data_IF_908759259561
#
_entry.id   IF_908759259561
#
_cell.length_a   1.000
_cell.length_b   1.000
_cell.length_c   1.000
_cell.angle_alpha   90.00
_cell.angle_beta   90.00
_cell.angle_gamma   90.00
#
_symmetry.space_group_name_H-M   'P 1'
#
loop_
_entity.id
_entity.type
_entity.pdbx_description
1 polymer ?
#
# COMPACT_ATOMS: atom_id res chain seq x y z
N UNK A 1 -43.03 67.30 -17.88
CA UNK A 1 -42.35 67.26 -16.15
C UNK A 1 -40.79 66.69 -16.24
N UNK A 2 -40.34 67.63 -15.52
CA UNK A 2 -38.84 67.53 -15.10
C UNK A 2 -37.86 66.15 -15.91
N UNK A 3 -36.77 66.90 -16.78
CA UNK A 3 -35.98 67.95 -16.76
C UNK A 3 -34.54 67.52 -15.31
N UNK A 4 -33.42 66.64 -15.86
CA UNK A 4 -32.03 66.88 -15.38
C UNK A 4 -31.60 67.53 -14.39
N UNK A 5 -30.33 67.10 -13.96
CA UNK A 5 -29.14 67.88 -13.38
C UNK A 5 -28.72 66.95 -12.18
N UNK A 6 -28.11 66.12 -12.36
CA UNK A 6 -26.26 66.56 -11.82
C UNK A 6 -26.34 66.63 -10.49
N UNK A 7 -25.15 66.07 -9.70
CA UNK A 7 -23.66 66.30 -9.55
C UNK A 7 -23.34 65.73 -8.03
N UNK A 8 -21.96 65.25 -8.17
CA UNK A 8 -21.07 64.88 -6.72
C UNK A 8 -21.25 64.82 -5.90
N UNK A 9 -20.56 63.69 -5.60
CA UNK A 9 -19.10 63.29 -5.24
C UNK A 9 -18.83 63.61 -3.63
N UNK A 10 -18.61 63.09 -2.72
CA UNK A 10 -17.68 62.72 -1.39
C UNK A 10 -17.02 61.61 -1.49
N UNK A 11 -16.08 61.53 -1.95
CA UNK A 11 -15.00 60.30 -2.01
C UNK A 11 -14.31 60.44 -0.46
N UNK A 12 -13.94 59.41 0.04
CA UNK A 12 -13.07 58.71 1.38
C UNK A 12 -12.76 57.33 1.31
N UNK A 13 -11.45 57.00 0.48
CA UNK A 13 -10.66 55.78 1.24
C UNK A 13 -11.00 54.35 0.81
N UNK A 14 -10.52 53.75 -0.05
CA UNK A 14 -9.59 52.98 -0.40
C UNK A 14 -9.56 51.49 1.37
N UNK A 15 -10.32 50.94 0.84
CA UNK A 15 -9.41 49.68 1.75
C UNK A 15 -9.06 48.35 0.60
N UNK A 16 -8.17 48.10 0.04
CA UNK A 16 -7.97 46.90 -0.57
C UNK A 16 -8.05 45.84 0.91
N UNK A 17 -8.00 44.47 -0.04
CA UNK A 17 -7.94 43.01 0.47
C UNK A 17 -8.44 42.38 1.22
N UNK A 18 -8.62 40.96 0.51
CA UNK A 18 -9.18 39.63 1.09
C UNK A 18 -9.98 38.70 0.47
N UNK A 19 -9.02 37.90 -0.25
CA UNK A 19 -9.43 37.03 -1.20
C UNK A 19 -9.51 35.61 -0.48
N UNK A 20 -10.55 35.29 0.00
CA UNK A 20 -10.71 33.64 -0.15
C UNK A 20 -11.86 33.10 -0.50
N UNK A 21 -12.03 32.28 -1.97
CA UNK A 21 -12.60 31.27 -2.50
C UNK A 21 -12.20 30.03 -1.41
N UNK A 22 -13.67 30.01 -0.85
CA UNK A 22 -13.81 28.62 0.20
C UNK A 22 -14.16 27.52 -0.96
N UNK A 23 -13.14 27.12 -1.58
CA UNK A 23 -12.52 25.80 -2.06
C UNK A 23 -12.75 24.78 -0.75
N UNK A 24 -13.78 24.21 -0.72
CA UNK A 24 -13.67 22.68 0.09
C UNK A 24 -12.41 22.41 0.10
N UNK A 25 -11.81 22.43 1.04
CA UNK A 25 -10.56 21.80 1.44
C UNK A 25 -11.34 20.54 1.74
N UNK A 26 -11.61 19.54 1.02
CA UNK A 26 -11.63 18.37 1.30
C UNK A 26 -10.50 17.32 1.96
N UNK A 27 -10.17 17.57 3.04
CA UNK A 27 -9.41 16.65 3.63
C UNK A 27 -9.57 15.05 3.59
N UNK A 28 -9.69 14.49 2.41
CA UNK A 28 -9.51 12.81 2.24
C UNK A 28 -8.15 12.60 2.29
N UNK A 29 -8.61 12.21 4.17
CA UNK A 29 -7.58 11.46 4.34
C UNK A 29 -7.11 10.40 3.52
N UNK A 30 -6.63 10.72 2.27
CA UNK A 30 -5.85 9.87 1.06
C UNK A 30 -4.61 8.80 2.34
N UNK A 31 -5.14 7.97 3.16
CA UNK A 31 -4.71 6.69 4.13
C UNK A 31 -4.20 5.90 2.61
N UNK A 32 -2.70 6.09 1.87
CA UNK A 32 -1.80 5.62 1.52
C UNK A 32 -2.08 4.27 1.85
N UNK A 33 -2.28 3.14 1.26
CA UNK A 33 -2.14 1.96 1.76
C UNK A 33 -0.72 1.70 1.96
N UNK A 34 -0.25 0.70 2.86
CA UNK A 34 0.92 0.51 3.56
C UNK A 34 1.14 -0.65 2.47
N UNK A 35 2.24 -0.15 1.61
CA UNK A 35 2.46 -1.21 0.57
C UNK A 35 3.44 -2.32 1.02
N UNK A 36 3.82 -2.49 2.35
CA UNK A 36 4.37 -3.18 3.26
C UNK A 36 3.92 -3.67 4.64
N UNK A 37 3.18 -4.28 5.17
CA UNK A 37 2.61 -4.68 6.54
C UNK A 37 2.97 -6.18 6.77
N UNK A 38 2.79 -5.73 8.47
CA UNK A 38 2.50 -7.48 8.90
C UNK A 38 1.56 -7.72 9.25
N UNK A 39 1.34 -9.32 9.82
CA UNK A 39 0.47 -10.02 9.99
C UNK A 39 0.64 -9.81 11.06
N UNK A 40 -0.50 -9.50 12.36
CA UNK A 40 -0.62 -9.78 13.31
C UNK A 40 -1.69 -10.84 13.97
N UNK A 41 -2.50 -11.30 13.08
CA UNK A 41 -3.19 -12.73 13.30
C UNK A 41 -4.52 -12.49 11.86
N UNK A 42 -4.97 -13.97 11.93
CA UNK A 42 -5.97 -14.06 10.95
C UNK A 42 -6.86 -13.01 10.70
N UNK A 43 -7.20 -11.73 11.18
CA UNK A 43 -8.23 -11.32 10.54
C UNK A 43 -7.66 -9.76 10.21
N UNK A 44 -6.48 -9.72 10.54
CA UNK A 44 -5.50 -8.93 10.01
C UNK A 44 -5.35 -9.56 8.17
N UNK A 45 -4.68 -10.89 8.62
CA UNK A 45 -5.00 -11.42 6.73
C UNK A 45 -5.85 -11.71 5.95
N UNK A 46 -7.13 -11.94 6.82
CA UNK A 46 -8.40 -11.69 5.66
C UNK A 46 -8.65 -10.21 4.90
N UNK A 47 -8.44 -9.00 5.99
CA UNK A 47 -8.51 -8.35 5.54
C UNK A 47 -7.67 -7.37 4.57
N UNK A 48 -6.28 -7.66 4.47
CA UNK A 48 -4.85 -6.73 3.92
C UNK A 48 -4.78 -8.10 3.13
N UNK A 49 -5.08 -9.32 2.95
CA UNK A 49 -4.58 -9.82 1.82
C UNK A 49 -5.30 -10.79 1.03
N UNK A 50 -6.62 -11.03 1.71
CA UNK A 50 -7.55 -12.29 0.92
C UNK A 50 -8.96 -10.81 0.54
N UNK A 51 -8.72 -9.91 1.12
CA UNK A 51 -9.52 -9.18 0.03
C UNK A 51 -9.06 -7.85 -0.36
N UNK A 52 -7.49 -8.14 -0.61
CA UNK A 52 -7.15 -7.20 -1.31
C UNK A 52 -7.50 -6.79 -2.56
N UNK A 53 -7.38 -5.59 -3.32
CA UNK A 53 -7.85 -5.26 -4.62
C UNK A 53 -6.66 -5.38 -5.38
N UNK A 54 -5.23 -5.27 -4.94
CA UNK A 54 -3.97 -5.52 -5.39
C UNK A 54 -3.51 -7.05 -5.20
N UNK A 55 -2.74 -7.67 -6.11
CA UNK A 55 -1.93 -8.64 -5.58
C UNK A 55 -1.41 -8.24 -4.36
N UNK A 56 -0.77 -9.60 -3.87
CA UNK A 56 0.10 -9.64 -2.41
C UNK A 56 1.25 -10.89 -2.40
N UNK A 57 2.31 -10.07 -2.33
CA UNK A 57 3.35 -11.17 -2.18
C UNK A 57 2.99 -11.06 -0.91
N UNK A 58 3.07 -12.46 0.02
CA UNK A 58 3.56 -13.04 0.99
C UNK A 58 4.63 -13.38 1.63
N UNK A 59 5.32 -13.06 2.66
CA UNK A 59 6.60 -13.54 3.29
C UNK A 59 6.54 -14.17 4.22
N UNK A 60 6.10 -15.44 4.41
CA UNK A 60 6.50 -16.47 5.87
C UNK A 60 7.77 -16.34 6.10
N UNK A 61 7.87 -15.98 6.92
CA UNK A 61 9.51 -15.97 7.68
C UNK A 61 9.01 -16.31 9.51
N UNK A 62 10.84 -15.99 9.93
CA UNK A 62 10.75 -16.34 11.57
C UNK A 62 11.78 -15.05 12.23
N UNK A 63 11.63 -14.31 12.96
CA UNK A 63 12.53 -14.43 13.52
C UNK A 63 14.01 -14.57 14.09
N UNK A 64 14.14 -15.91 14.20
CA UNK A 64 15.10 -16.59 14.27
C UNK A 64 15.95 -17.04 12.86
N UNK A 65 15.24 -16.70 11.91
CA UNK A 65 15.92 -17.52 10.68
C UNK A 65 16.44 -16.64 9.52
N UNK A 66 18.36 -17.26 9.55
CA UNK A 66 19.24 -16.34 8.98
C UNK A 66 19.16 -15.88 7.54
N UNK A 67 18.13 -17.22 6.61
CA UNK A 67 18.75 -16.60 5.56
C UNK A 67 17.61 -15.50 5.38
N UNK A 68 16.20 -15.41 5.74
CA UNK A 68 15.16 -14.38 6.08
C UNK A 68 15.38 -13.41 5.84
N UNK A 69 16.58 -12.89 6.99
CA UNK A 69 17.32 -11.44 6.94
C UNK A 69 17.91 -11.45 5.86
N UNK A 70 18.31 -11.79 4.90
CA UNK A 70 18.78 -11.47 3.67
C UNK A 70 17.47 -11.19 2.74
N UNK A 71 16.73 -11.70 2.21
CA UNK A 71 15.66 -12.16 1.42
C UNK A 71 14.51 -10.66 1.82
N UNK A 72 14.39 -10.47 3.27
CA UNK A 72 13.20 -9.35 3.63
C UNK A 72 13.64 -8.18 2.74
N UNK A 73 15.00 -7.57 2.87
CA UNK A 73 15.49 -6.12 2.40
C UNK A 73 15.04 -6.41 0.76
N UNK A 74 15.39 -7.68 -0.06
CA UNK A 74 15.36 -7.54 -1.73
C UNK A 74 14.36 -7.70 -1.50
N UNK A 75 13.18 -8.06 -1.21
CA UNK A 75 11.57 -8.24 -1.26
C UNK A 75 11.34 -6.49 -0.89
N UNK A 76 11.09 -5.97 0.00
CA UNK A 76 11.15 -4.95 -0.01
C UNK A 76 11.51 -3.64 -1.26
N UNK A 77 13.17 -3.86 -1.72
CA UNK A 77 13.58 -2.95 -2.72
C UNK A 77 12.49 -3.31 -3.87
N UNK A 78 12.01 -4.67 -4.46
CA UNK A 78 11.94 -4.54 -5.75
C UNK A 78 10.24 -4.34 -5.47
N UNK A 79 9.46 -4.83 -4.16
CA UNK A 79 8.58 -4.24 -4.36
C UNK A 79 8.37 -2.81 -4.58
N UNK A 80 8.89 -2.40 -3.51
CA UNK A 80 9.23 -0.72 -3.97
C UNK A 80 9.34 0.20 -5.27
N UNK A 81 10.35 -0.85 -6.11
CA UNK A 81 9.74 -0.44 -7.59
C UNK A 81 8.36 -0.04 -8.02
N UNK A 82 7.35 -1.30 -7.42
CA UNK A 82 5.89 -1.22 -8.18
C UNK A 82 4.95 -0.34 -7.80
N UNK A 83 5.52 0.74 -6.99
CA UNK A 83 4.05 1.48 -6.43
C UNK A 83 3.27 1.16 -5.53
N UNK A 84 1.89 0.98 -6.57
CA UNK A 84 0.59 0.86 -5.77
C UNK A 84 0.18 -0.21 -6.78
N UNK A 85 0.86 -0.95 -7.58
CA UNK A 85 0.47 -2.32 -8.21
C UNK A 85 0.97 -3.68 -7.00
N UNK A 86 1.14 -3.74 -6.36
CA UNK A 86 1.44 -4.74 -5.48
C UNK A 86 1.95 -4.55 -4.14
N UNK A 87 1.73 -5.34 -3.04
CA UNK A 87 1.60 -4.80 -1.82
C UNK A 87 2.60 -6.42 -0.86
N UNK A 88 3.23 -6.46 -0.15
CA UNK A 88 3.99 -6.86 0.84
C UNK A 88 3.66 -7.31 2.12
N UNK A 89 2.81 -8.33 2.12
CA UNK A 89 2.68 -8.75 3.54
C UNK A 89 3.28 -9.74 4.02
N UNK A 90 3.71 -9.48 5.93
CA UNK A 90 5.40 -10.07 6.18
C UNK A 90 3.97 -11.08 7.20
N UNK A 91 4.61 -12.01 7.29
CA UNK A 91 3.75 -13.61 8.35
C UNK A 91 4.81 -13.86 9.18
N UNK A 92 5.05 -13.52 10.56
CA UNK A 92 6.29 -14.46 11.34
C UNK A 92 4.92 -15.37 11.39
N UNK A 93 5.69 -16.67 11.47
CA UNK A 93 5.26 -18.08 11.11
C UNK A 93 4.82 -18.35 13.17
N UNK A 94 5.53 -17.99 13.87
CA UNK A 94 5.77 -18.41 14.95
C UNK A 94 4.35 -17.83 15.85
N UNK A 95 4.32 -16.52 15.53
CA UNK A 95 3.01 -15.80 15.80
C UNK A 95 1.55 -16.53 15.17
N UNK A 96 2.05 -16.79 14.16
CA UNK A 96 0.68 -17.28 13.13
C UNK A 96 1.07 -18.29 12.52
N UNK A 97 1.12 -19.82 13.44
CA UNK A 97 1.17 -20.97 13.20
C UNK A 97 0.23 -21.68 12.12
N UNK A 98 -0.97 -21.32 12.93
CA UNK A 98 -2.64 -22.15 11.83
C UNK A 98 -2.54 -21.50 10.64
N UNK A 99 -1.95 -20.20 10.29
CA UNK A 99 -1.70 -19.44 8.89
C UNK A 99 -0.98 -20.19 8.17
N UNK A 100 0.34 -20.22 8.91
CA UNK A 100 1.41 -20.76 8.24
C UNK A 100 1.18 -22.79 7.73
N UNK A 101 0.43 -23.00 8.82
CA UNK A 101 -0.21 -24.72 8.11
C UNK A 101 -0.83 -24.79 7.04
N UNK A 102 -1.99 -23.61 7.13
CA UNK A 102 -3.72 -24.03 6.30
C UNK A 102 -2.58 -23.32 4.48
N UNK A 103 -1.88 -22.60 4.73
CA UNK A 103 -0.65 -22.34 3.31
C UNK A 103 0.44 -23.56 3.16
N UNK A 104 0.48 -24.49 3.92
CA UNK A 104 1.25 -25.52 3.55
C UNK A 104 2.84 -25.15 3.77
N UNK A 105 3.30 -24.25 4.60
CA UNK A 105 4.71 -23.82 4.95
C UNK A 105 5.46 -24.65 5.75
N UNK A 106 6.23 -25.43 4.94
CA UNK A 106 6.96 -26.29 6.03
C UNK A 106 8.22 -26.14 6.19
N UNK A 107 8.77 -24.75 5.63
CA UNK A 107 10.12 -24.03 5.53
C UNK A 107 10.21 -22.60 5.56
N UNK A 108 11.19 -22.05 6.30
CA UNK A 108 11.09 -20.43 5.89
C UNK A 108 12.49 -19.67 5.30
N UNK A 109 12.97 -18.92 4.83
CA UNK A 109 11.77 -18.27 4.12
C UNK A 109 10.37 -18.78 3.05
N UNK A 110 9.40 -18.84 3.21
CA UNK A 110 8.26 -19.38 1.80
C UNK A 110 7.65 -18.07 1.30
N UNK A 111 7.59 -17.67 0.42
CA UNK A 111 7.15 -16.58 -0.17
C UNK A 111 6.03 -17.35 -1.26
N UNK A 112 4.68 -16.58 -1.31
CA UNK A 112 3.63 -16.86 -1.57
C UNK A 112 2.99 -15.59 -2.36
N UNK A 113 2.70 -16.17 -3.79
CA UNK A 113 1.51 -14.89 -4.16
C UNK A 113 0.50 -15.16 -4.05
N UNK A 114 -0.40 -14.04 -3.65
CA UNK A 114 -1.67 -14.03 -3.75
C UNK A 114 -2.61 -12.82 -4.28
N UNK A 115 -3.53 -13.60 -5.65
CA UNK A 115 -4.32 -12.38 -6.17
C UNK A 115 -5.97 -13.28 -6.34
N UNK A 116 -6.90 -12.53 -6.80
CA UNK A 116 -8.29 -12.89 -7.18
C UNK A 116 -8.75 -13.43 -6.20
N UNK A 117 -8.30 -13.40 -5.06
CA UNK A 117 -8.85 -14.69 -3.94
C UNK A 117 -7.84 -15.64 -3.85
N UNK A 118 -6.87 -15.84 -4.66
CA UNK A 118 -6.27 -17.64 -4.53
C UNK A 118 -4.91 -17.44 -4.36
N UNK A 119 -4.57 -18.33 -3.52
CA UNK A 119 -3.01 -18.47 -3.97
C UNK A 119 -2.34 -18.29 -5.41
N UNK A 120 -1.25 -18.35 -5.56
CA UNK A 120 -1.05 -17.81 -7.28
C UNK A 120 0.47 -18.95 -6.88
N UNK A 121 1.64 -18.50 -7.65
CA UNK A 121 2.93 -19.72 -7.56
C UNK A 121 3.39 -19.51 -6.03
N UNK A 122 4.60 -19.79 -5.61
CA UNK A 122 5.42 -19.45 -4.20
C UNK A 122 7.16 -19.79 -4.86
N UNK A 123 7.48 -19.35 -3.79
CA UNK A 123 9.23 -19.75 -3.84
C UNK A 123 9.00 -20.27 -2.18
N UNK A 124 10.40 -21.33 -2.35
CA UNK A 124 10.77 -21.43 -0.92
C UNK A 124 12.74 -21.05 -0.89
N UNK A 125 13.14 -20.28 -0.27
CA UNK A 125 14.52 -20.19 -0.31
C UNK A 125 14.59 -18.57 -0.40
N UNK A 126 16.36 -18.59 -0.33
CA UNK A 126 17.07 -17.29 -0.87
C UNK A 126 16.99 -16.91 -2.33
N UNK A 127 16.12 -15.69 -2.74
CA UNK A 127 16.18 -15.46 -4.32
C UNK A 127 17.32 -14.04 -4.62
N UNK A 128 17.87 -13.91 -5.49
CA UNK A 128 18.06 -12.31 -6.23
C UNK A 128 17.22 -11.20 -6.47
N UNK A 129 17.43 -10.27 -6.35
CA UNK A 129 16.33 -9.28 -7.05
C UNK A 129 15.42 -9.25 -8.13
N UNK A 130 16.29 -9.72 -9.35
CA UNK A 130 15.89 -10.45 -10.51
C UNK A 130 15.12 -11.37 -10.71
N UNK A 131 15.41 -12.30 -10.15
CA UNK A 131 14.11 -13.37 -9.36
C UNK A 131 12.99 -13.13 -9.34
N UNK A 132 13.15 -12.00 -7.58
CA UNK A 132 11.95 -11.44 -7.47
C UNK A 132 11.32 -10.68 -8.38
N UNK A 133 11.99 -9.79 -8.56
CA UNK A 133 11.55 -9.10 -9.74
C UNK A 133 10.33 -9.65 -10.95
N UNK A 134 11.30 -10.58 -11.57
CA UNK A 134 10.25 -11.56 -12.39
C UNK A 134 8.66 -12.65 -11.83
N UNK A 135 9.18 -12.75 -10.48
CA UNK A 135 7.84 -13.58 -9.62
C UNK A 135 7.24 -12.56 -9.49
N UNK A 136 7.33 -11.08 -8.79
CA UNK A 136 6.63 -10.04 -9.00
C UNK A 136 5.72 -9.66 -10.36
N UNK A 137 6.58 -9.36 -11.24
CA UNK A 137 6.07 -8.96 -12.38
C UNK A 137 4.70 -10.08 -13.38
N UNK A 138 5.45 -11.57 -12.95
CA UNK A 138 4.06 -12.02 -13.14
C UNK A 138 2.72 -12.30 -12.74
N UNK A 139 3.10 -12.13 -11.33
CA UNK A 139 2.10 -11.90 -10.35
C UNK A 139 1.07 -10.16 -10.48
N UNK A 140 1.99 -9.23 -11.05
CA UNK A 140 1.05 -8.28 -11.45
C UNK A 140 0.12 -8.37 -13.04
N UNK A 141 1.12 -9.35 -13.78
CA UNK A 141 0.10 -9.31 -15.05
C UNK A 141 -0.99 -10.13 -15.03
N UNK A 142 -0.94 -11.38 -14.97
CA UNK A 142 -2.22 -12.49 -14.25
C UNK A 142 -3.32 -11.86 -13.73
#
# INVERSE_FOLDING_TARGET
>A
MANISTRISFGVLKAALGSSNLYARSITTSSIPRKIFKIQDEKDFQEMVVKSELPVVIDFQASWCGPCKILEPRLEVVIGKHHDKVHLAKVDIDTNAELAMEYNVTAVPHVLGYRNGAPQKSFVGVKDEDQIESFVNELIEN
#
